data_IF_179218956984
#
_entry.id   IF_179218956984
#
_cell.length_a   1.000
_cell.length_b   1.000
_cell.length_c   1.000
_cell.angle_alpha   90.00
_cell.angle_beta   90.00
_cell.angle_gamma   90.00
#
_symmetry.space_group_name_H-M   'P 1'
#
loop_
_entity.id
_entity.type
_entity.pdbx_description
1 polymer ?
#
# COMPACT_ATOMS: atom_id res chain seq x y z
N UNK A 1 -40.02 -14.34 -9.54
CA UNK A 1 -39.27 -13.22 -9.02
C UNK A 1 -38.00 -13.76 -9.10
N UNK A 2 -37.20 -13.74 -9.73
CA UNK A 2 -35.71 -13.70 -10.40
C UNK A 2 -35.01 -12.28 -10.22
N UNK A 3 -34.32 -12.05 -9.16
CA UNK A 3 -33.28 -11.40 -8.87
C UNK A 3 -32.14 -11.50 -9.52
N UNK A 4 -31.74 -10.74 -10.72
CA UNK A 4 -30.35 -10.62 -11.53
C UNK A 4 -29.69 -10.38 -10.47
N UNK A 5 -28.38 -11.44 -10.61
CA UNK A 5 -27.08 -11.14 -9.92
C UNK A 5 -26.22 -10.26 -11.05
N UNK A 6 -26.31 -8.98 -10.48
CA UNK A 6 -25.15 -8.08 -11.14
C UNK A 6 -23.71 -8.20 -11.09
N UNK A 7 -23.08 -8.80 -11.83
CA UNK A 7 -21.42 -8.64 -12.15
C UNK A 7 -20.66 -7.82 -11.08
N UNK A 8 -19.89 -7.44 -10.54
CA UNK A 8 -19.20 -6.77 -9.50
C UNK A 8 -18.02 -6.09 -10.47
N UNK A 9 -18.50 -4.73 -10.87
CA UNK A 9 -17.70 -4.28 -11.67
C UNK A 9 -16.15 -3.49 -11.13
N UNK A 10 -15.29 -3.87 -12.26
CA UNK A 10 -13.86 -3.10 -11.54
C UNK A 10 -13.41 -2.08 -11.36
N UNK A 11 -14.72 -1.14 -11.62
CA UNK A 11 -14.49 0.21 -11.01
C UNK A 11 -14.69 0.40 -9.34
N UNK A 12 -15.43 -0.85 -8.69
CA UNK A 12 -15.18 -0.51 -6.91
C UNK A 12 -14.19 -1.04 -6.06
N UNK A 13 -12.89 -1.28 -6.56
CA UNK A 13 -11.38 -1.24 -6.39
C UNK A 13 -10.92 -0.11 -6.12
N UNK A 14 -11.57 1.30 -6.74
CA UNK A 14 -10.45 1.81 -6.45
C UNK A 14 -11.00 3.16 -5.75
N UNK A 15 -11.34 3.09 -4.81
CA UNK A 15 -11.73 4.40 -3.53
C UNK A 15 -10.34 4.72 -3.49
N UNK A 16 -9.61 5.34 -3.46
CA UNK A 16 -8.08 6.38 -3.32
C UNK A 16 -8.94 6.63 -2.06
N UNK A 17 -7.97 6.64 -1.01
CA UNK A 17 -8.17 7.18 0.55
C UNK A 17 -7.72 8.85 0.51
N UNK A 18 -8.26 9.33 0.65
CA UNK A 18 -8.89 10.62 0.94
C UNK A 18 -7.28 11.22 1.45
N UNK A 19 -6.39 12.66 0.91
CA UNK A 19 -5.18 12.74 1.52
C UNK A 19 -5.62 13.42 3.02
N UNK A 20 -4.64 12.98 3.92
CA UNK A 20 -4.54 13.88 5.20
C UNK A 20 -4.08 14.97 5.42
N UNK A 21 -4.70 15.75 6.30
CA UNK A 21 -4.23 17.45 5.73
C UNK A 21 -2.22 17.62 6.27
N UNK A 22 -2.04 18.13 5.27
CA UNK A 22 -0.59 19.06 5.21
C UNK A 22 -0.31 18.95 6.91
N UNK A 23 1.12 19.06 6.74
CA UNK A 23 1.93 19.38 7.89
C UNK A 23 3.16 20.32 7.61
N UNK A 24 3.34 21.65 7.34
CA UNK A 24 4.17 22.50 6.87
C UNK A 24 5.67 22.28 8.02
N UNK A 25 7.02 23.02 7.45
CA UNK A 25 7.90 22.59 6.81
C UNK A 25 9.34 22.56 7.49
N UNK A 26 9.85 21.74 6.84
CA UNK A 26 11.63 21.30 7.31
C UNK A 26 12.74 22.44 7.80
N UNK A 27 12.72 22.58 8.88
CA UNK A 27 13.62 23.62 9.36
C UNK A 27 14.96 22.47 9.51
N UNK A 28 15.52 22.36 8.65
CA UNK A 28 17.10 22.05 8.33
C UNK A 28 17.76 23.12 9.10
N UNK A 29 17.78 22.77 10.62
CA UNK A 29 19.01 23.28 11.62
C UNK A 29 20.21 21.46 12.00
N UNK A 30 20.88 21.06 11.18
CA UNK A 30 22.10 20.55 11.53
C UNK A 30 22.31 21.28 12.94
N UNK A 31 22.33 20.68 14.28
CA UNK A 31 23.16 20.61 15.13
C UNK A 31 23.61 18.83 15.60
N UNK A 32 24.60 18.78 15.10
CA UNK A 32 25.48 17.64 16.56
C UNK A 32 25.17 17.46 17.63
N UNK A 33 24.83 16.78 18.29
CA UNK A 33 25.43 16.78 19.63
C UNK A 33 26.44 16.02 19.55
N UNK A 34 27.37 16.27 20.10
CA UNK A 34 28.90 15.39 20.46
C UNK A 34 28.40 14.29 21.63
N UNK A 35 28.53 13.20 21.39
CA UNK A 35 28.40 12.09 22.72
C UNK A 35 28.61 12.55 23.79
N UNK A 36 27.73 12.19 24.95
CA UNK A 36 28.28 11.41 25.98
C UNK A 36 26.84 11.55 26.85
N UNK A 37 25.60 10.98 27.00
CA UNK A 37 25.29 10.22 28.04
C UNK A 37 23.92 9.85 27.16
N UNK A 38 23.93 8.14 27.52
CA UNK A 38 23.64 7.12 28.42
C UNK A 38 22.76 6.51 28.28
N UNK A 39 22.02 5.33 28.15
CA UNK A 39 20.95 4.40 28.21
C UNK A 39 19.57 4.98 28.01
N UNK A 40 19.11 4.22 27.41
CA UNK A 40 17.73 4.05 26.87
C UNK A 40 17.14 3.94 28.63
N UNK A 41 16.69 4.97 29.33
CA UNK A 41 16.05 5.09 30.04
C UNK A 41 15.63 3.16 30.43
N UNK A 42 16.32 3.02 31.76
CA UNK A 42 15.25 2.04 32.12
C UNK A 42 13.90 1.91 32.60
N UNK A 43 13.09 0.92 31.96
CA UNK A 43 11.62 0.87 32.30
C UNK A 43 11.08 1.07 34.08
N UNK A 44 10.88 2.17 34.53
CA UNK A 44 10.52 2.27 35.47
C UNK A 44 9.22 1.23 36.06
N UNK A 45 9.76 0.26 36.84
CA UNK A 45 9.27 -1.30 37.14
C UNK A 45 7.47 -0.83 37.79
N UNK A 46 6.71 -1.30 37.73
CA UNK A 46 5.01 -0.74 38.13
C UNK A 46 5.34 -1.06 39.61
N UNK A 47 6.25 -1.65 40.63
CA UNK A 47 6.54 -1.44 42.02
C UNK A 47 6.65 -0.42 42.06
N UNK A 48 7.80 0.30 41.40
CA UNK A 48 8.54 1.80 41.63
C UNK A 48 7.37 2.66 41.70
N UNK A 49 6.30 2.71 40.21
CA UNK A 49 5.50 3.88 40.40
C UNK A 49 4.46 3.67 41.17
N UNK A 50 4.26 2.47 42.09
CA UNK A 50 2.87 2.30 43.06
C UNK A 50 3.96 2.95 44.09
N UNK A 51 4.93 2.68 44.28
CA UNK A 51 5.86 3.34 45.47
C UNK A 51 5.89 5.05 45.64
N UNK A 52 6.16 5.37 44.64
CA UNK A 52 6.05 6.80 43.93
C UNK A 52 4.91 7.59 44.60
N UNK A 53 3.73 6.56 43.75
CA UNK A 53 2.35 7.30 43.53
C UNK A 53 2.01 7.40 44.78
N UNK A 54 2.10 6.12 45.91
CA UNK A 54 2.12 5.85 47.42
C UNK A 54 2.88 6.99 48.03
N UNK A 55 4.08 7.22 48.06
CA UNK A 55 4.93 8.80 49.05
C UNK A 55 4.21 9.67 48.68
N UNK A 56 3.94 10.26 46.99
CA UNK A 56 3.14 11.75 47.03
C UNK A 56 2.04 11.85 47.19
N UNK A 57 1.15 10.30 47.39
CA UNK A 57 -0.34 10.98 48.16
C UNK A 57 -0.19 10.87 49.51
N UNK A 58 0.78 10.21 49.77
CA UNK A 58 0.89 10.28 51.72
C UNK A 58 1.67 11.67 51.84
N UNK A 59 2.34 12.28 51.30
CA UNK A 59 2.61 13.70 51.16
C UNK A 59 1.96 14.74 50.95
N UNK A 60 0.74 14.05 50.53
CA UNK A 60 -0.58 15.47 50.04
C UNK A 60 -2.08 15.16 51.44
N UNK A 61 -1.16 13.99 51.87
CA UNK A 61 -2.28 13.53 52.80
C UNK A 61 -1.79 13.95 54.14
N UNK A 62 -1.00 14.40 54.46
CA UNK A 62 -0.11 14.57 56.15
C UNK A 62 -0.42 16.00 56.08
N UNK A 63 -1.94 16.32 57.66
CA UNK A 63 -1.88 17.78 57.60
C UNK A 63 -0.98 18.96 57.94
N UNK A 64 0.34 18.10 58.29
CA UNK A 64 1.47 18.53 58.72
C UNK A 64 2.64 19.29 57.86
N UNK A 65 2.30 19.21 56.80
CA UNK A 65 2.65 19.63 55.45
C UNK A 65 1.33 20.19 54.43
N UNK A 66 0.84 21.04 55.12
CA UNK A 66 0.07 21.81 54.73
C UNK A 66 0.93 23.42 54.23
N UNK A 67 2.08 23.38 54.25
CA UNK A 67 2.86 24.21 53.68
C UNK A 67 3.64 23.79 52.19
N UNK A 68 3.52 22.72 51.72
CA UNK A 68 4.16 22.66 49.92
C UNK A 68 3.83 24.50 49.54
N UNK A 69 4.70 24.17 49.31
CA UNK A 69 5.45 25.33 48.28
C UNK A 69 5.14 25.48 47.19
N UNK A 70 4.57 26.08 46.35
CA UNK A 70 4.22 26.01 45.21
C UNK A 70 4.96 25.78 43.89
N UNK A 71 5.84 25.43 44.24
CA UNK A 71 7.39 24.75 43.50
C UNK A 71 7.00 23.08 43.84
N UNK A 72 6.55 22.73 44.95
CA UNK A 72 6.68 21.17 45.49
C UNK A 72 5.34 20.79 44.65
N UNK A 73 4.12 21.71 45.34
CA UNK A 73 2.85 21.15 44.13
C UNK A 73 3.14 20.64 42.98
N UNK A 74 3.77 21.72 42.04
CA UNK A 74 4.02 21.45 40.76
C UNK A 74 4.56 20.51 40.32
N UNK A 75 5.70 19.89 41.35
CA UNK A 75 6.56 18.86 40.96
C UNK A 75 5.70 17.77 41.37
N UNK A 76 4.95 17.42 42.25
CA UNK A 76 3.98 16.34 42.84
C UNK A 76 3.04 16.41 41.98
N UNK A 77 2.41 16.99 40.80
CA UNK A 77 1.40 16.74 40.26
C UNK A 77 2.19 16.51 38.70
N UNK A 78 3.43 16.62 38.60
CA UNK A 78 4.00 16.40 37.27
C UNK A 78 4.82 15.24 37.54
N UNK A 79 4.93 14.17 38.32
CA UNK A 79 5.30 12.92 39.06
C UNK A 79 3.83 11.89 38.69
N UNK A 80 2.77 12.34 39.45
CA UNK A 80 1.54 12.02 39.31
C UNK A 80 1.43 11.61 37.66
N UNK A 81 1.48 12.99 36.88
CA UNK A 81 1.32 12.62 35.40
C UNK A 81 2.14 11.40 34.87
N UNK A 82 3.91 11.78 35.13
CA UNK A 82 4.07 10.81 34.74
C UNK A 82 4.54 9.47 35.46
N UNK A 83 3.70 9.04 36.57
CA UNK A 83 3.77 7.96 36.73
C UNK A 83 2.19 7.35 36.64
N UNK A 84 1.44 8.26 35.87
CA UNK A 84 0.01 7.68 35.47
C UNK A 84 -0.23 7.36 33.98
N UNK A 85 0.88 7.69 33.22
CA UNK A 85 1.04 6.70 31.85
C UNK A 85 0.81 4.80 31.99
N UNK A 86 -0.16 4.78 31.22
CA UNK A 86 0.07 3.30 31.36
C UNK A 86 1.35 2.34 30.44
N UNK A 87 1.76 1.88 31.61
CA UNK A 87 3.03 1.36 30.18
C UNK A 87 2.01 0.12 29.58
N UNK A 88 2.71 0.13 28.30
CA UNK A 88 2.30 -1.09 27.20
C UNK A 88 2.47 -2.60 28.10
N UNK A 89 1.69 -3.04 28.03
CA UNK A 89 1.62 -4.89 28.31
C UNK A 89 2.78 -5.18 27.68
N UNK A 90 3.38 -5.91 27.87
CA UNK A 90 4.73 -7.01 27.01
C UNK A 90 4.22 -7.71 26.60
N UNK A 91 3.49 -8.30 26.44
CA UNK A 91 2.70 -9.34 26.15
C UNK A 91 1.76 -8.98 24.83
N UNK A 92 0.84 -7.76 24.90
CA UNK A 92 0.61 -6.81 24.01
C UNK A 92 1.53 -6.46 22.98
N UNK A 93 2.73 -5.91 23.33
CA UNK A 93 3.97 -5.43 21.89
C UNK A 93 4.07 -6.73 21.33
N UNK A 94 4.93 -7.88 21.99
CA UNK A 94 4.80 -9.04 21.08
C UNK A 94 3.87 -9.56 20.46
N UNK A 95 2.52 -9.27 20.71
CA UNK A 95 1.85 -9.92 19.81
C UNK A 95 1.37 -8.81 18.64
N UNK A 96 1.71 -7.73 18.84
CA UNK A 96 1.74 -6.75 17.65
C UNK A 96 3.25 -6.75 17.13
N UNK A 97 4.23 -7.03 17.31
CA UNK A 97 5.33 -7.05 16.85
C UNK A 97 5.34 -8.48 15.65
N UNK A 98 4.65 -9.87 16.16
CA UNK A 98 4.37 -10.85 15.70
C UNK A 98 3.43 -10.37 14.48
N UNK A 99 2.68 -9.61 14.64
CA UNK A 99 1.46 -9.16 13.29
C UNK A 99 2.41 -8.34 12.59
N UNK A 100 2.61 -7.63 12.99
CA UNK A 100 3.73 -6.61 12.69
C UNK A 100 4.59 -7.59 11.52
N UNK A 101 4.95 -8.10 11.62
CA UNK A 101 6.53 -9.03 10.97
C UNK A 101 5.31 -9.82 9.87
N UNK A 102 4.33 -10.51 10.31
CA UNK A 102 3.56 -11.10 9.52
C UNK A 102 2.74 -10.26 7.87
N UNK A 103 2.19 -9.03 8.29
CA UNK A 103 1.95 -8.33 7.93
C UNK A 103 2.86 -7.85 6.81
N UNK A 104 4.41 -7.37 7.00
CA UNK A 104 5.37 -6.95 6.16
C UNK A 104 5.51 -8.02 5.03
N UNK A 105 5.73 -9.50 6.21
CA UNK A 105 5.88 -10.89 4.87
C UNK A 105 4.62 -10.76 3.64
N UNK A 106 3.53 -10.65 4.01
CA UNK A 106 2.70 -10.65 3.35
C UNK A 106 2.71 -9.96 2.39
N UNK A 107 2.91 -8.49 3.18
CA UNK A 107 2.72 -6.84 1.84
C UNK A 107 4.11 -7.26 1.01
N UNK A 108 4.98 -7.91 1.30
CA UNK A 108 6.45 -8.21 0.25
C UNK A 108 5.73 -9.40 -0.42
N UNK A 109 5.48 -10.04 -0.56
CA UNK A 109 5.14 -11.29 -1.18
C UNK A 109 4.10 -10.23 -2.35
N UNK A 110 2.79 -9.70 -1.77
CA UNK A 110 1.83 -9.22 -2.79
C UNK A 110 2.96 -8.12 -3.76
N UNK A 111 3.91 -7.16 -3.55
CA UNK A 111 4.82 -6.20 -4.11
C UNK A 111 5.77 -7.08 -5.14
N UNK A 112 6.20 -8.08 -4.78
CA UNK A 112 7.06 -9.01 -5.86
C UNK A 112 6.30 -9.71 -6.54
N UNK A 113 4.56 -10.68 -6.35
CA UNK A 113 3.83 -10.57 -7.35
C UNK A 113 3.50 -9.66 -8.51
N UNK A 114 3.10 -8.41 -7.82
CA UNK A 114 2.74 -7.63 -8.76
C UNK A 114 3.63 -7.27 -9.61
N UNK A 115 5.23 -6.80 -9.24
CA UNK A 115 6.12 -6.85 -10.17
C UNK A 115 6.46 -8.06 -11.25
N UNK A 116 5.92 -9.51 -10.67
CA UNK A 116 6.39 -10.26 -11.39
C UNK A 116 5.35 -10.15 -13.08
N UNK A 117 3.80 -9.69 -12.08
CA UNK A 117 2.81 -9.85 -13.34
C UNK A 117 3.35 -8.57 -14.22
N UNK A 118 3.87 -7.27 -13.69
CA UNK A 118 4.12 -6.55 -14.41
C UNK A 118 5.08 -6.64 -15.70
N UNK A 119 6.22 -7.29 -15.66
CA UNK A 119 7.16 -7.88 -15.99
C UNK A 119 6.73 -8.73 -16.78
N UNK A 120 5.55 -9.70 -17.04
CA UNK A 120 5.08 -10.95 -17.53
C UNK A 120 4.43 -9.98 -19.12
N UNK A 121 3.50 -8.80 -18.26
CA UNK A 121 2.26 -8.06 -18.97
C UNK A 121 3.50 -7.20 -20.18
N UNK A 122 4.50 -6.54 -19.44
CA UNK A 122 5.50 -6.25 -20.46
C UNK A 122 6.23 -6.68 -21.71
N UNK A 123 6.76 -7.93 -20.99
CA UNK A 123 7.24 -9.30 -22.11
C UNK A 123 6.10 -9.59 -23.11
N UNK A 124 4.98 -9.56 -22.52
CA UNK A 124 3.65 -9.96 -23.52
C UNK A 124 3.40 -9.36 -24.67
N UNK A 125 3.38 -7.95 -24.22
CA UNK A 125 3.16 -6.83 -24.96
C UNK A 125 4.28 -6.45 -26.00
N UNK A 126 5.69 -6.36 -25.47
CA UNK A 126 6.40 -6.77 -26.26
C UNK A 126 6.93 -7.63 -27.53
N UNK A 127 6.12 -8.66 -26.94
CA UNK A 127 6.11 -9.96 -27.80
C UNK A 127 5.10 -9.46 -29.28
N UNK A 128 3.59 -9.01 -28.48
CA UNK A 128 2.58 -8.73 -29.76
C UNK A 128 3.12 -7.73 -30.61
N UNK A 129 4.08 -6.49 -30.21
CA UNK A 129 4.58 -5.31 -30.72
C UNK A 129 5.28 -5.93 -31.90
N UNK A 130 6.36 -6.85 -31.20
CA UNK A 130 7.28 -7.67 -33.01
C UNK A 130 6.26 -8.34 -33.91
N UNK A 131 5.33 -9.25 -33.08
CA UNK A 131 4.56 -10.25 -34.08
C UNK A 131 3.82 -9.32 -34.85
N UNK A 132 2.86 -8.03 -34.96
CA UNK A 132 2.46 -6.90 -35.30
C UNK A 132 3.36 -6.60 -36.43
N UNK A 133 4.52 -5.88 -36.14
CA UNK A 133 6.00 -5.34 -37.12
C UNK A 133 6.04 -6.36 -37.65
N UNK A 134 6.21 -7.71 -37.52
CA UNK A 134 6.55 -9.20 -38.32
C UNK A 134 5.36 -9.31 -39.52
N UNK A 135 4.26 -9.38 -39.11
CA UNK A 135 2.88 -9.18 -39.41
C UNK A 135 3.05 -8.32 -40.69
N UNK A 136 3.20 -7.12 -40.44
CA UNK A 136 2.90 -5.72 -41.22
C UNK A 136 4.18 -5.44 -42.22
N UNK A 137 5.24 -6.26 -42.22
CA UNK A 137 6.27 -6.08 -43.00
C UNK A 137 6.24 -7.24 -43.44
N UNK A 138 5.75 -8.61 -43.51
CA UNK A 138 5.77 -9.31 -44.53
C UNK A 138 4.30 -9.15 -45.45
N UNK A 139 3.43 -8.47 -44.83
CA UNK A 139 2.33 -7.46 -45.95
C UNK A 139 2.80 -6.91 -46.85
N UNK A 140 3.92 -6.03 -46.15
CA UNK A 140 4.32 -4.91 -47.09
C UNK A 140 5.06 -5.76 -48.25
N UNK A 141 6.14 -6.28 -47.89
CA UNK A 141 7.44 -7.33 -48.94
C UNK A 141 6.24 -7.71 -49.44
N UNK A 142 5.10 -8.57 -49.10
CA UNK A 142 4.14 -9.30 -50.05
C UNK A 142 3.81 -8.27 -51.01
N UNK A 143 2.80 -7.20 -51.03
CA UNK A 143 2.46 -5.84 -51.16
C UNK A 143 3.71 -5.40 -52.30
N UNK A 144 4.51 -5.24 -52.23
CA UNK A 144 6.06 -5.19 -53.00
C UNK A 144 6.60 -5.72 -54.48
N UNK A 145 6.20 -6.86 -54.02
CA UNK A 145 7.07 -8.00 -54.30
C UNK A 145 6.31 -9.16 -55.56
N UNK A 146 4.64 -8.78 -55.28
CA UNK A 146 3.81 -9.36 -56.43
C UNK A 146 2.36 -8.46 -56.09
N UNK A 147 2.45 -7.33 -56.53
CA UNK A 147 1.45 -6.25 -56.39
C UNK A 147 0.12 -6.80 -57.44
N UNK A 148 0.27 -7.55 -58.69
CA UNK A 148 -0.51 -8.03 -59.32
C UNK A 148 -1.76 -9.12 -58.60
N UNK A 149 -0.85 -10.03 -57.79
CA UNK A 149 -1.34 -11.30 -57.13
C UNK A 149 -2.39 -10.73 -55.92
N UNK A 150 -2.18 -9.57 -55.29
CA UNK A 150 -2.95 -9.08 -54.45
C UNK A 150 -4.29 -8.88 -54.77
N UNK A 151 -3.97 -7.83 -55.94
CA UNK A 151 -5.42 -7.20 -57.10
C UNK A 151 -5.64 -9.09 -57.70
N UNK A 152 -5.32 -10.08 -58.05
CA UNK A 152 -5.96 -11.48 -58.70
C UNK A 152 -6.62 -11.81 -57.34
N UNK A 153 -6.05 -11.83 -55.80
CA UNK A 153 -6.90 -12.81 -55.14
C UNK A 153 -7.97 -11.81 -54.83
N UNK A 154 -8.37 -10.68 -54.58
CA UNK A 154 -9.03 -9.57 -54.39
C UNK A 154 -10.54 -10.10 -55.53
N UNK A 155 -9.83 -9.73 -57.17
CA UNK A 155 -10.87 -10.68 -57.92
C UNK A 155 -11.38 -11.70 -57.72
N UNK A 156 -10.40 -12.81 -57.22
CA UNK A 156 -10.99 -13.91 -57.28
C UNK A 156 -11.96 -14.16 -55.87
N UNK A 157 -11.60 -13.62 -54.95
CA UNK A 157 -12.34 -13.38 -53.60
C UNK A 157 -14.10 -12.64 -53.80
N UNK A 158 -13.73 -11.64 -54.91
CA UNK A 158 -15.05 -10.54 -55.16
C UNK A 158 -16.26 -11.78 -55.81
N UNK A 159 -15.50 -12.38 -56.40
CA UNK A 159 -15.59 -13.46 -57.57
C UNK A 159 -16.63 -14.83 -56.90
N UNK A 160 -16.14 -15.10 -56.08
CA UNK A 160 -16.17 -16.58 -55.25
C UNK A 160 -17.66 -16.08 -53.86
N UNK A 161 -17.35 -15.02 -54.13
CA UNK A 161 -18.54 -14.32 -52.98
C UNK A 161 -19.49 -13.66 -53.26
N UNK A 162 -19.14 -13.33 -54.55
CA UNK A 162 -20.66 -13.52 -55.57
C UNK A 162 -21.04 -14.92 -56.10
N UNK A 163 -20.54 -15.98 -56.61
CA UNK A 163 -21.71 -17.55 -56.67
C UNK A 163 -21.91 -17.67 -55.29
N UNK A 164 -21.30 -17.33 -54.28
CA UNK A 164 -21.68 -18.15 -53.17
C UNK A 164 -22.82 -17.41 -52.93
N UNK A 165 -22.92 -16.06 -52.95
CA UNK A 165 -24.26 -15.81 -52.75
C UNK A 165 -25.55 -15.77 -53.74
N UNK A 166 -25.23 -16.08 -55.13
CA UNK A 166 -25.96 -17.06 -56.27
C UNK A 166 -26.59 -18.47 -55.82
N UNK A 167 -25.73 -19.01 -55.05
CA UNK A 167 -25.94 -20.78 -54.97
C UNK A 167 -26.39 -20.30 -53.67
N UNK A 168 -26.55 -19.53 -52.46
CA UNK A 168 -27.53 -19.23 -51.47
C UNK A 168 -28.62 -18.61 -51.74
N UNK A 169 -28.66 -17.91 -53.00
CA UNK A 169 -30.21 -17.71 -53.48
C UNK A 169 -30.82 -18.69 -53.94
N UNK A 170 -30.20 -19.92 -54.63
CA UNK A 170 -30.77 -20.73 -55.47
C UNK A 170 -30.96 -22.14 -54.61
N UNK A 171 -31.14 -22.02 -53.37
CA UNK A 171 -30.75 -22.80 -51.89
C UNK A 171 -32.00 -22.79 -51.34
N UNK A 172 -32.58 -21.29 -51.58
CA UNK A 172 -33.69 -20.70 -50.67
C UNK A 172 -34.63 -20.55 -52.05
#
# INVERSE_FOLDING_TARGET
MSRADSPLGLDDIVRLASPAPHSLPENTHMRTPTHADSASPQPIYDSDRSNIRTTVTDMLHDDQNSQLTPREKQLTDMVLRLTDTPIPDTDQLTRQADTIVSLTFHRDLLLHQAEEQRLRWAAERDGWARMAEALIARQSKHRTTNPDREDDIEHLNTSLESENKNLRQKLN
#
